data_IF_548314647528
#
_entry.id   IF_548314647528
#
_cell.length_a   1.000
_cell.length_b   1.000
_cell.length_c   1.000
_cell.angle_alpha   90.00
_cell.angle_beta   90.00
_cell.angle_gamma   90.00
#
_symmetry.space_group_name_H-M   'P 1'
#
loop_
_entity.id
_entity.type
_entity.pdbx_description
1 polymer ?
2 polymer ?
3 non-polymer ?
4 water ?
#
# COMPACT_ATOMS: atom_id res chain seq x y z
N UNK A 2 15.11 -0.04 21.06
CA UNK A 2 16.00 1.09 20.83
C UNK A 2 15.73 1.72 19.48
N UNK A 3 16.69 2.51 18.98
CA UNK A 3 16.56 3.22 17.72
C UNK A 3 17.78 2.94 16.87
N UNK A 4 17.56 2.58 15.60
CA UNK A 4 18.63 2.38 14.63
C UNK A 4 18.51 3.46 13.58
N UNK A 5 19.50 4.34 13.52
CA UNK A 5 19.43 5.53 12.67
C UNK A 5 19.63 5.16 11.21
N UNK A 6 18.77 5.71 10.34
CA UNK A 6 18.82 5.48 8.92
C UNK A 6 18.42 6.77 8.21
N UNK A 7 19.15 7.16 7.16
CA UNK A 7 18.77 8.36 6.41
C UNK A 7 17.42 8.16 5.74
N UNK A 8 16.57 9.19 5.75
CA UNK A 8 15.20 9.01 5.23
C UNK A 8 15.16 8.73 3.74
N UNK A 9 16.08 9.27 2.95
CA UNK A 9 16.05 9.12 1.51
C UNK A 9 17.45 8.93 0.96
N UNK A 10 17.54 8.12 -0.10
CA UNK A 10 18.78 7.91 -0.83
C UNK A 10 18.48 8.04 -2.33
N UNK A 11 19.54 8.23 -3.10
CA UNK A 11 19.36 8.46 -4.53
C UNK A 11 20.60 8.02 -5.28
N UNK A 12 20.38 7.61 -6.53
CA UNK A 12 21.46 7.21 -7.42
C UNK A 12 20.94 7.07 -8.83
N UNK A 13 21.80 7.37 -9.79
CA UNK A 13 21.39 7.32 -11.19
C UNK A 13 21.43 5.90 -11.72
N UNK A 14 20.74 5.70 -12.84
CA UNK A 14 20.65 4.38 -13.45
C UNK A 14 22.05 3.88 -13.83
N UNK A 15 22.43 2.72 -13.29
CA UNK A 15 23.73 2.17 -13.50
C UNK A 15 24.78 2.58 -12.48
N UNK A 16 24.49 3.56 -11.63
CA UNK A 16 25.43 4.01 -10.63
C UNK A 16 25.28 3.18 -9.36
N UNK A 17 25.88 3.66 -8.27
CA UNK A 17 25.84 2.96 -6.99
C UNK A 17 25.36 3.90 -5.90
N UNK A 18 24.74 3.30 -4.87
CA UNK A 18 24.25 4.04 -3.71
C UNK A 18 24.46 3.17 -2.49
N UNK A 19 24.98 3.76 -1.42
CA UNK A 19 25.18 3.09 -0.15
C UNK A 19 24.17 3.62 0.86
N UNK A 20 23.51 2.71 1.56
CA UNK A 20 22.50 3.05 2.56
C UNK A 20 23.06 2.63 3.92
N UNK A 21 23.33 3.62 4.78
CA UNK A 21 23.90 3.34 6.09
C UNK A 21 22.82 2.96 7.10
N UNK A 22 23.26 2.28 8.16
CA UNK A 22 22.38 1.76 9.20
C UNK A 22 23.18 1.77 10.49
N UNK A 23 22.91 2.77 11.35
CA UNK A 23 23.75 3.05 12.51
C UNK A 23 23.00 2.66 13.78
N UNK A 24 23.62 1.80 14.59
CA UNK A 24 23.07 1.41 15.87
C UNK A 24 24.03 1.70 17.00
N UNK A 25 24.05 0.83 18.00
CA UNK A 25 24.94 0.97 19.15
C UNK A 25 25.77 -0.29 19.31
N UNK A 26 26.51 -0.37 20.42
CA UNK A 26 27.34 -1.53 20.71
C UNK A 26 26.52 -2.73 21.19
N UNK A 27 25.21 -2.57 21.38
CA UNK A 27 24.37 -3.66 21.85
C UNK A 27 23.50 -4.25 20.76
N UNK A 28 23.62 -3.76 19.52
CA UNK A 28 22.86 -4.31 18.41
C UNK A 28 23.73 -4.41 17.17
N UNK A 29 23.87 -3.30 16.43
CA UNK A 29 24.62 -3.32 15.18
C UNK A 29 26.10 -3.59 15.45
N UNK A 30 26.68 -2.93 16.44
CA UNK A 30 28.06 -3.12 16.77
C UNK A 30 28.37 -4.19 17.80
N UNK A 31 27.37 -4.97 18.20
CA UNK A 31 27.57 -6.00 19.19
C UNK A 31 27.52 -7.41 18.64
N UNK A 32 26.95 -7.56 17.45
CA UNK A 32 26.83 -8.86 16.80
C UNK A 32 27.05 -8.68 15.30
N UNK A 33 27.32 -9.79 14.63
CA UNK A 33 27.39 -9.84 13.17
C UNK A 33 26.10 -10.39 12.58
N UNK A 34 24.97 -9.91 13.08
CA UNK A 34 23.66 -10.39 12.64
C UNK A 34 22.80 -9.24 12.12
N UNK A 35 23.30 -8.51 11.12
CA UNK A 35 22.57 -7.41 10.51
C UNK A 35 21.89 -7.94 9.25
N UNK A 36 20.60 -7.64 9.10
CA UNK A 36 19.83 -8.03 7.94
C UNK A 36 19.37 -6.79 7.19
N UNK A 37 19.06 -6.99 5.90
CA UNK A 37 18.54 -5.92 5.06
C UNK A 37 17.29 -6.42 4.34
N UNK A 38 16.30 -5.55 4.23
CA UNK A 38 15.02 -5.90 3.63
C UNK A 38 14.64 -4.87 2.58
N UNK A 39 14.05 -5.35 1.49
CA UNK A 39 13.51 -4.50 0.43
C UNK A 39 11.99 -4.62 0.44
N UNK A 40 11.32 -3.49 0.29
CA UNK A 40 9.85 -3.46 0.26
C UNK A 40 9.40 -2.55 -0.88
N UNK A 41 8.83 -3.16 -1.92
CA UNK A 41 8.15 -2.42 -2.96
C UNK A 41 6.77 -1.98 -2.48
N UNK A 42 6.21 -0.93 -3.08
CA UNK A 42 4.92 -0.43 -2.60
C UNK A 42 3.81 -1.47 -2.76
N UNK A 43 3.01 -1.62 -1.72
CA UNK A 43 1.89 -2.53 -1.75
C UNK A 43 2.23 -4.00 -1.58
N UNK A 44 3.48 -4.31 -1.27
CA UNK A 44 3.93 -5.70 -1.18
C UNK A 44 4.75 -5.92 0.08
N UNK A 45 4.82 -7.18 0.50
CA UNK A 45 5.50 -7.56 1.73
C UNK A 45 7.01 -7.39 1.57
N UNK A 46 7.72 -7.19 2.69
CA UNK A 46 9.19 -7.08 2.61
C UNK A 46 9.84 -8.34 2.07
N UNK A 47 11.05 -8.17 1.56
CA UNK A 47 11.84 -9.26 0.99
C UNK A 47 13.24 -9.24 1.58
N UNK A 48 13.67 -10.38 2.11
CA UNK A 48 15.00 -10.47 2.71
C UNK A 48 16.07 -10.39 1.63
N UNK A 49 16.96 -9.40 1.74
CA UNK A 49 18.04 -9.19 0.79
C UNK A 49 19.41 -9.56 1.33
N UNK A 50 19.67 -9.28 2.61
CA UNK A 50 20.95 -9.56 3.23
C UNK A 50 20.68 -10.11 4.63
N UNK A 51 21.45 -11.14 5.02
CA UNK A 51 21.48 -11.61 6.39
C UNK A 51 22.92 -11.82 6.80
N UNK A 52 23.16 -11.79 8.12
CA UNK A 52 24.51 -11.88 8.69
C UNK A 52 25.44 -10.86 8.03
N UNK A 53 25.01 -9.61 7.99
CA UNK A 53 25.80 -8.46 7.55
C UNK A 53 26.02 -8.46 6.05
N UNK A 54 26.48 -9.60 5.49
CA UNK A 54 26.91 -9.61 4.10
C UNK A 54 26.48 -10.84 3.30
N UNK A 55 25.67 -11.73 3.85
CA UNK A 55 25.26 -12.93 3.13
C UNK A 55 23.96 -12.67 2.36
N UNK A 56 23.90 -13.17 1.13
CA UNK A 56 22.75 -13.01 0.25
C UNK A 56 21.97 -14.30 0.16
N UNK A 57 20.65 -14.27 0.34
CA UNK A 57 19.84 -15.47 0.09
C UNK A 57 19.81 -15.79 -1.40
N UNK A 58 19.26 -16.96 -1.70
CA UNK A 58 19.02 -17.33 -3.09
C UNK A 58 17.94 -16.44 -3.68
N UNK A 59 18.19 -15.92 -4.89
CA UNK A 59 17.26 -15.04 -5.55
C UNK A 59 17.60 -13.56 -5.47
N UNK A 60 18.66 -13.19 -4.77
CA UNK A 60 19.09 -11.80 -4.66
C UNK A 60 20.29 -11.59 -5.58
N UNK A 61 20.25 -10.60 -6.47
CA UNK A 61 21.36 -10.41 -7.40
C UNK A 61 22.63 -9.98 -6.67
N UNK A 62 23.76 -10.15 -7.37
CA UNK A 62 25.05 -9.75 -6.83
C UNK A 62 25.19 -8.24 -6.69
N UNK A 63 24.26 -7.47 -7.25
CA UNK A 63 24.35 -6.02 -7.17
C UNK A 63 24.19 -5.52 -5.74
N UNK A 64 23.47 -6.26 -4.91
CA UNK A 64 23.31 -5.92 -3.49
C UNK A 64 24.41 -6.58 -2.68
N UNK A 65 25.10 -5.79 -1.86
CA UNK A 65 26.18 -6.30 -1.03
C UNK A 65 26.14 -5.59 0.31
N UNK A 66 26.55 -6.32 1.35
CA UNK A 66 26.48 -5.83 2.71
C UNK A 66 27.87 -5.70 3.34
N UNK A 67 27.98 -4.79 4.29
CA UNK A 67 29.21 -4.59 5.04
C UNK A 67 28.87 -3.91 6.36
N UNK A 68 29.79 -4.00 7.31
CA UNK A 68 29.61 -3.40 8.63
C UNK A 68 30.95 -2.88 9.13
N UNK A 69 30.89 -1.81 9.92
CA UNK A 69 32.10 -1.18 10.44
C UNK A 69 31.72 -0.44 11.72
N UNK A 70 32.06 -1.03 12.86
CA UNK A 70 31.67 -0.44 14.13
C UNK A 70 30.17 -0.58 14.34
N UNK A 71 29.53 0.54 14.70
CA UNK A 71 28.09 0.56 14.91
C UNK A 71 27.32 0.88 13.63
N UNK A 72 27.97 0.84 12.47
CA UNK A 72 27.37 1.27 11.22
C UNK A 72 27.43 0.14 10.19
N UNK A 73 26.27 -0.33 9.77
CA UNK A 73 26.16 -1.31 8.70
C UNK A 73 25.69 -0.61 7.42
N UNK A 74 26.21 -1.06 6.28
CA UNK A 74 25.96 -0.41 5.01
C UNK A 74 25.46 -1.42 3.98
N UNK A 75 24.53 -0.97 3.13
CA UNK A 75 24.04 -1.73 2.00
C UNK A 75 24.36 -0.98 0.73
N UNK A 76 25.19 -1.58 -0.13
CA UNK A 76 25.60 -0.98 -1.38
C UNK A 76 24.91 -1.68 -2.53
N UNK A 77 24.31 -0.89 -3.43
CA UNK A 77 23.61 -1.42 -4.61
C UNK A 77 24.32 -0.86 -5.83
N UNK A 78 25.14 -1.67 -6.47
CA UNK A 78 25.84 -1.29 -7.70
C UNK A 78 24.97 -1.58 -8.91
N UNK A 79 25.32 -0.92 -10.03
CA UNK A 79 24.56 -1.07 -11.26
C UNK A 79 23.08 -0.85 -11.06
N UNK A 80 22.74 0.26 -10.41
CA UNK A 80 21.37 0.55 -10.01
C UNK A 80 20.40 0.40 -11.18
N UNK A 81 19.24 -0.19 -10.91
CA UNK A 81 18.24 -0.46 -11.93
C UNK A 81 16.89 0.08 -11.48
N UNK A 82 15.96 0.15 -12.44
CA UNK A 82 14.64 0.73 -12.18
C UNK A 82 13.89 -0.03 -11.08
N UNK A 83 13.98 -1.36 -11.09
CA UNK A 83 13.27 -2.16 -10.10
C UNK A 83 13.87 -2.04 -8.70
N UNK A 84 15.06 -1.46 -8.57
CA UNK A 84 15.67 -1.26 -7.26
C UNK A 84 15.03 -0.12 -6.48
N UNK A 85 14.26 0.75 -7.13
CA UNK A 85 13.56 1.81 -6.42
C UNK A 85 12.54 1.21 -5.47
N UNK A 86 12.76 1.40 -4.17
CA UNK A 86 11.92 0.83 -3.13
C UNK A 86 12.33 1.38 -1.76
N UNK A 87 11.77 0.82 -0.69
CA UNK A 87 12.19 1.15 0.66
C UNK A 87 13.10 0.05 1.19
N UNK A 88 14.09 0.44 1.98
CA UNK A 88 15.08 -0.50 2.50
C UNK A 88 15.21 -0.30 4.00
N UNK A 89 15.00 -1.38 4.76
CA UNK A 89 15.13 -1.39 6.21
C UNK A 89 16.22 -2.36 6.61
N UNK A 90 17.02 -1.98 7.60
CA UNK A 90 18.00 -2.87 8.19
C UNK A 90 17.45 -3.45 9.49
N UNK A 91 17.89 -4.66 9.82
CA UNK A 91 17.50 -5.31 11.05
C UNK A 91 18.75 -5.79 11.79
N UNK A 92 18.65 -5.89 13.11
CA UNK A 92 19.78 -6.33 13.91
C UNK A 92 19.29 -7.05 15.16
N UNK A 93 20.06 -8.04 15.57
CA UNK A 93 19.80 -8.73 16.83
C UNK A 93 20.24 -7.87 18.00
N UNK A 94 19.54 -8.03 19.14
CA UNK A 94 19.83 -7.20 20.31
C UNK A 94 19.68 -7.95 21.62
N UNK A 95 19.70 -9.28 21.61
CA UNK A 95 19.56 -10.05 22.83
C UNK A 95 18.14 -10.50 23.12
N UNK A 96 17.77 -11.66 22.57
CA UNK A 96 16.38 -12.15 22.53
C UNK A 96 15.41 -11.13 21.94
N UNK A 97 15.90 -10.08 21.31
CA UNK A 97 15.03 -9.10 20.69
C UNK A 97 15.69 -8.60 19.42
N UNK A 98 14.85 -8.24 18.45
CA UNK A 98 15.31 -7.62 17.23
C UNK A 98 14.90 -6.16 17.20
N UNK A 99 15.53 -5.43 16.28
CA UNK A 99 15.22 -4.02 16.10
C UNK A 99 15.48 -3.66 14.64
N UNK A 100 14.57 -2.88 14.07
CA UNK A 100 14.69 -2.44 12.69
C UNK A 100 15.21 -1.01 12.63
N UNK A 101 15.79 -0.66 11.48
CA UNK A 101 16.14 0.71 11.19
C UNK A 101 14.93 1.53 10.83
N UNK A 102 15.14 2.83 10.68
CA UNK A 102 14.05 3.73 10.33
C UNK A 102 13.55 3.54 8.93
N UNK A 103 14.42 3.19 8.00
CA UNK A 103 14.02 3.00 6.62
C UNK A 103 14.56 4.10 5.74
N UNK A 104 14.85 3.74 4.48
CA UNK A 104 15.37 4.67 3.51
C UNK A 104 14.66 4.44 2.18
N UNK A 105 14.08 5.51 1.64
CA UNK A 105 13.50 5.46 0.31
C UNK A 105 14.60 5.65 -0.73
N UNK A 106 14.71 4.70 -1.64
CA UNK A 106 15.72 4.72 -2.68
C UNK A 106 15.08 5.15 -3.99
N UNK A 107 15.52 6.29 -4.52
CA UNK A 107 15.06 6.79 -5.81
C UNK A 107 16.16 6.59 -6.84
N UNK A 108 15.81 5.95 -7.95
CA UNK A 108 16.75 5.74 -9.05
C UNK A 108 16.57 6.89 -10.04
N UNK A 109 17.54 7.80 -10.06
CA UNK A 109 17.40 9.03 -10.83
C UNK A 109 17.81 8.81 -12.28
N UNK A 110 17.24 9.61 -13.18
CA UNK A 110 17.64 9.63 -14.57
C UNK A 110 17.32 8.37 -15.34
N UNK A 111 16.06 7.96 -15.34
CA UNK A 111 15.58 6.84 -16.13
C UNK A 111 14.70 7.32 -17.26
N UNK A 112 14.46 6.49 -18.28
CA UNK A 112 13.50 6.86 -19.31
C UNK A 112 12.12 7.11 -18.72
N UNK A 113 11.48 8.15 -19.23
CA UNK A 113 10.16 8.55 -18.73
C UNK A 113 9.10 7.55 -19.18
N UNK A 114 7.95 7.62 -18.51
CA UNK A 114 6.79 6.81 -18.86
C UNK A 114 5.61 7.74 -19.03
N UNK A 115 4.99 7.71 -20.20
CA UNK A 115 3.86 8.59 -20.47
C UNK A 115 2.63 8.11 -19.72
N UNK A 116 1.89 9.03 -19.09
CA UNK A 116 0.69 8.63 -18.36
C UNK A 116 -0.43 8.22 -19.30
N UNK A 117 -1.27 7.28 -18.83
CA UNK A 117 -2.50 6.91 -19.51
C UNK A 117 -3.65 7.58 -18.79
N UNK A 118 -4.32 8.51 -19.47
CA UNK A 118 -5.37 9.33 -18.89
C UNK A 118 -6.73 8.78 -19.33
N UNK A 119 -7.68 8.74 -18.40
CA UNK A 119 -9.05 8.38 -18.70
C UNK A 119 -9.98 9.28 -17.90
N UNK A 120 -10.93 9.90 -18.59
CA UNK A 120 -11.87 10.84 -17.98
C UNK A 120 -13.27 10.25 -18.03
N UNK A 121 -13.95 10.24 -16.88
CA UNK A 121 -15.31 9.72 -16.80
C UNK A 121 -16.30 10.87 -16.57
N UNK A 122 -17.42 10.87 -17.28
CA UNK A 122 -18.49 11.83 -17.00
C UNK A 122 -19.21 11.45 -15.72
N UNK A 123 -20.14 12.29 -15.25
CA UNK A 123 -20.97 11.87 -14.11
C UNK A 123 -21.92 10.76 -14.52
N UNK A 124 -22.11 9.79 -13.62
CA UNK A 124 -23.04 8.71 -13.88
C UNK A 124 -24.47 9.21 -13.75
N UNK A 125 -25.39 8.49 -14.40
CA UNK A 125 -26.80 8.82 -14.29
C UNK A 125 -27.30 8.68 -12.86
N UNK A 126 -26.71 7.76 -12.09
CA UNK A 126 -27.13 7.57 -10.71
C UNK A 126 -26.73 8.75 -9.84
N UNK A 127 -25.55 9.33 -10.09
CA UNK A 127 -25.14 10.51 -9.32
C UNK A 127 -25.95 11.73 -9.72
N UNK A 128 -26.27 11.87 -11.01
CA UNK A 128 -27.10 12.98 -11.46
C UNK A 128 -28.50 12.90 -10.88
N UNK A 129 -29.03 11.69 -10.71
CA UNK A 129 -30.35 11.53 -10.10
C UNK A 129 -30.33 11.86 -8.61
N UNK A 130 -29.16 11.85 -7.97
CA UNK A 130 -29.01 12.30 -6.60
C UNK A 130 -28.66 13.77 -6.51
N UNK A 131 -28.84 14.53 -7.60
CA UNK A 131 -28.57 15.95 -7.64
C UNK A 131 -27.09 16.25 -7.34
N UNK A 132 -26.21 15.44 -7.90
CA UNK A 132 -24.76 15.65 -7.79
C UNK A 132 -24.12 15.35 -9.13
N UNK A 133 -22.86 15.78 -9.28
CA UNK A 133 -22.12 15.52 -10.50
C UNK A 133 -20.63 15.58 -10.20
N UNK A 134 -19.89 14.59 -10.69
CA UNK A 134 -18.46 14.51 -10.47
C UNK A 134 -17.78 14.03 -11.74
N UNK A 135 -16.71 14.73 -12.14
CA UNK A 135 -15.86 14.30 -13.23
C UNK A 135 -14.61 13.64 -12.67
N UNK A 136 -14.32 12.43 -13.13
CA UNK A 136 -13.27 11.60 -12.54
C UNK A 136 -12.17 11.42 -13.59
N UNK A 137 -11.02 12.05 -13.36
CA UNK A 137 -9.87 11.97 -14.24
C UNK A 137 -8.82 11.08 -13.59
N UNK A 138 -8.38 10.05 -14.31
CA UNK A 138 -7.50 9.03 -13.76
C UNK A 138 -6.21 8.97 -14.58
N UNK A 139 -5.08 9.00 -13.86
CA UNK A 139 -3.76 9.12 -14.46
C UNK A 139 -2.90 8.02 -13.87
N UNK A 140 -2.33 7.17 -14.72
CA UNK A 140 -1.58 6.02 -14.25
C UNK A 140 -0.42 5.71 -15.17
N UNK A 141 0.51 4.89 -14.64
CA UNK A 141 1.63 4.33 -15.40
C UNK A 141 2.58 5.41 -15.91
N UNK A 142 2.78 6.47 -15.12
CA UNK A 142 3.70 7.53 -15.51
C UNK A 142 4.91 7.56 -14.57
N UNK A 143 6.03 8.04 -15.12
CA UNK A 143 7.25 8.24 -14.38
C UNK A 143 8.08 9.33 -15.04
N UNK A 144 8.64 10.29 -14.28
CA UNK A 144 8.59 10.43 -12.81
C UNK A 144 7.22 10.87 -12.28
N UNK A 145 7.19 11.21 -10.98
CA UNK A 145 5.92 11.34 -10.29
C UNK A 145 5.29 12.70 -10.35
N UNK A 146 6.04 13.72 -10.77
CA UNK A 146 5.50 15.07 -10.82
C UNK A 146 4.54 15.20 -12.00
N UNK A 147 3.36 15.78 -11.74
CA UNK A 147 2.36 15.94 -12.77
C UNK A 147 1.39 17.04 -12.34
N UNK A 148 0.98 17.85 -13.32
CA UNK A 148 -0.02 18.89 -13.12
C UNK A 148 -1.31 18.52 -13.84
N UNK A 149 -2.43 18.69 -13.16
CA UNK A 149 -3.75 18.38 -13.70
C UNK A 149 -4.54 19.67 -13.80
N UNK A 150 -5.03 19.98 -15.00
CA UNK A 150 -5.78 21.21 -15.24
C UNK A 150 -7.14 20.86 -15.81
N UNK A 151 -8.19 21.45 -15.23
CA UNK A 151 -9.56 21.26 -15.70
C UNK A 151 -9.99 22.45 -16.54
N UNK A 152 -10.84 22.16 -17.54
CA UNK A 152 -11.30 23.18 -18.47
C UNK A 152 -12.79 22.98 -18.76
N UNK A 153 -13.55 24.05 -18.67
CA UNK A 153 -14.93 24.09 -19.15
C UNK A 153 -14.90 24.67 -20.57
N UNK A 154 -15.24 23.84 -21.56
CA UNK A 154 -14.92 24.15 -22.95
C UNK A 154 -13.45 24.49 -23.07
N UNK A 155 -13.15 25.76 -23.36
CA UNK A 155 -11.79 26.24 -23.49
C UNK A 155 -11.32 27.09 -22.32
N UNK A 156 -12.24 27.50 -21.41
CA UNK A 156 -11.88 28.36 -20.29
C UNK A 156 -11.60 27.53 -19.04
N UNK A 157 -10.74 28.04 -18.16
CA UNK A 157 -10.42 27.29 -16.94
C UNK A 157 -11.59 27.28 -15.97
N UNK A 158 -11.69 26.17 -15.22
CA UNK A 158 -12.79 25.98 -14.29
C UNK A 158 -12.57 26.84 -13.05
N UNK A 159 -13.68 27.28 -12.44
CA UNK A 159 -13.60 28.21 -11.31
C UNK A 159 -13.22 27.49 -10.02
N UNK A 160 -13.99 26.48 -9.62
CA UNK A 160 -13.76 25.83 -8.33
C UNK A 160 -14.30 24.41 -8.36
N UNK A 161 -14.05 23.69 -7.27
CA UNK A 161 -14.53 22.32 -7.09
C UNK A 161 -13.58 21.27 -7.61
N UNK A 162 -12.28 21.43 -7.36
CA UNK A 162 -11.25 20.55 -7.88
C UNK A 162 -10.52 19.90 -6.72
N UNK A 163 -10.38 18.57 -6.78
CA UNK A 163 -9.62 17.79 -5.81
C UNK A 163 -8.70 16.85 -6.57
N UNK A 164 -7.44 16.77 -6.13
CA UNK A 164 -6.45 15.97 -6.84
C UNK A 164 -5.59 15.20 -5.84
N UNK A 165 -5.37 13.92 -6.12
CA UNK A 165 -4.52 13.10 -5.28
C UNK A 165 -3.08 13.57 -5.33
N UNK A 166 -2.29 13.06 -4.39
CA UNK A 166 -0.85 13.15 -4.49
C UNK A 166 -0.33 11.92 -5.23
N UNK A 167 0.57 12.08 -6.20
CA UNK A 167 1.04 10.91 -6.96
C UNK A 167 1.77 9.92 -6.06
N UNK A 168 1.30 8.68 -6.07
CA UNK A 168 1.88 7.61 -5.28
C UNK A 168 2.10 6.39 -6.14
N UNK A 169 3.19 5.67 -5.86
CA UNK A 169 3.54 4.49 -6.65
C UNK A 169 2.61 3.33 -6.34
N UNK A 170 2.25 2.59 -7.38
CA UNK A 170 1.37 1.44 -7.27
C UNK A 170 2.19 0.16 -7.16
N UNK A 171 1.51 -0.99 -7.24
CA UNK A 171 2.18 -2.27 -7.09
C UNK A 171 3.15 -2.57 -8.23
N UNK A 172 2.94 -1.97 -9.40
CA UNK A 172 3.87 -2.13 -10.52
C UNK A 172 5.04 -1.16 -10.46
N UNK A 173 5.23 -0.50 -9.31
CA UNK A 173 6.34 0.43 -9.07
C UNK A 173 6.25 1.70 -9.91
N UNK A 174 5.08 2.01 -10.46
CA UNK A 174 4.88 3.24 -11.23
C UNK A 174 3.86 4.11 -10.54
N UNK A 175 3.85 5.39 -10.90
CA UNK A 175 3.02 6.37 -10.22
C UNK A 175 1.60 6.39 -10.78
N UNK A 176 0.67 6.82 -9.94
CA UNK A 176 -0.72 6.97 -10.33
C UNK A 176 -1.36 8.07 -9.50
N UNK A 177 -2.25 8.84 -10.12
CA UNK A 177 -2.96 9.92 -9.44
C UNK A 177 -4.38 9.96 -9.97
N UNK A 178 -5.18 10.87 -9.41
CA UNK A 178 -6.56 11.04 -9.82
C UNK A 178 -7.04 12.43 -9.40
N UNK A 179 -7.88 13.03 -10.22
CA UNK A 179 -8.41 14.36 -9.98
C UNK A 179 -9.92 14.35 -10.14
N UNK A 180 -10.61 15.06 -9.25
CA UNK A 180 -12.07 15.05 -9.17
C UNK A 180 -12.59 16.47 -9.30
N UNK A 181 -13.40 16.72 -10.34
CA UNK A 181 -14.07 17.99 -10.53
C UNK A 181 -15.52 17.85 -10.11
N UNK A 182 -15.91 18.61 -9.08
CA UNK A 182 -17.26 18.54 -8.52
C UNK A 182 -18.11 19.65 -9.11
N UNK A 183 -19.31 19.29 -9.58
CA UNK A 183 -20.24 20.22 -10.19
C UNK A 183 -21.65 19.88 -9.76
N UNK A 184 -22.54 20.86 -9.88
CA UNK A 184 -23.95 20.58 -9.80
C UNK A 184 -24.42 20.03 -11.14
N UNK A 185 -25.53 19.28 -11.16
CA UNK A 185 -26.04 18.78 -12.44
C UNK A 185 -26.34 19.88 -13.44
N UNK A 186 -26.73 21.07 -12.97
CA UNK A 186 -27.03 22.16 -13.90
C UNK A 186 -25.78 22.75 -14.52
N UNK A 187 -24.68 22.79 -13.77
CA UNK A 187 -23.41 23.22 -14.34
C UNK A 187 -22.90 22.22 -15.37
N UNK A 188 -23.11 20.93 -15.12
CA UNK A 188 -22.59 19.90 -16.01
C UNK A 188 -23.23 19.98 -17.39
N UNK A 189 -24.53 20.24 -17.45
CA UNK A 189 -25.25 20.33 -18.71
C UNK A 189 -25.20 21.73 -19.32
N UNK A 190 -24.44 22.65 -18.73
CA UNK A 190 -24.38 24.02 -19.23
C UNK A 190 -23.27 24.24 -20.25
N UNK A 191 -22.16 23.52 -20.13
CA UNK A 191 -21.02 23.69 -21.03
C UNK A 191 -21.01 22.60 -22.08
N UNK A 192 -20.42 22.92 -23.24
CA UNK A 192 -20.36 21.96 -24.33
C UNK A 192 -19.49 20.76 -23.97
N UNK A 193 -18.39 21.00 -23.27
CA UNK A 193 -17.47 19.91 -22.95
C UNK A 193 -16.61 20.31 -21.76
N UNK A 194 -16.08 19.30 -21.09
CA UNK A 194 -15.14 19.47 -19.99
C UNK A 194 -13.89 18.66 -20.30
N UNK A 195 -12.73 19.20 -19.95
CA UNK A 195 -11.46 18.61 -20.33
C UNK A 195 -10.56 18.44 -19.12
N UNK A 196 -9.89 17.29 -19.05
CA UNK A 196 -8.82 17.06 -18.08
C UNK A 196 -7.50 17.16 -18.82
N UNK A 197 -6.66 18.10 -18.39
CA UNK A 197 -5.36 18.34 -19.02
C UNK A 197 -4.26 17.86 -18.08
N UNK A 198 -3.51 16.86 -18.52
CA UNK A 198 -2.47 16.22 -17.72
C UNK A 198 -1.13 16.63 -18.31
N UNK A 199 -0.39 17.48 -17.59
CA UNK A 199 0.94 17.92 -17.99
C UNK A 199 1.97 17.09 -17.23
N UNK A 200 2.85 16.41 -17.97
CA UNK A 200 3.84 15.53 -17.37
C UNK A 200 5.15 15.67 -18.13
N UNK A 201 6.17 16.23 -17.47
CA UNK A 201 7.51 16.35 -18.02
C UNK A 201 7.52 17.14 -19.34
N UNK A 202 6.74 18.21 -19.39
CA UNK A 202 6.68 19.06 -20.56
C UNK A 202 5.66 18.65 -21.60
N UNK A 203 5.21 17.40 -21.57
CA UNK A 203 4.18 16.92 -22.48
C UNK A 203 2.81 17.02 -21.82
N UNK A 204 1.80 17.33 -22.64
CA UNK A 204 0.44 17.57 -22.16
C UNK A 204 -0.53 16.64 -22.86
N UNK A 205 -1.37 15.97 -22.08
CA UNK A 205 -2.43 15.11 -22.59
C UNK A 205 -3.77 15.72 -22.18
N UNK A 206 -4.76 15.62 -23.07
CA UNK A 206 -6.08 16.17 -22.83
C UNK A 206 -7.15 15.16 -23.19
N UNK A 207 -8.05 14.90 -22.25
CA UNK A 207 -9.24 14.07 -22.46
C UNK A 207 -10.48 14.93 -22.25
N UNK A 208 -11.52 14.64 -23.03
CA UNK A 208 -12.69 15.51 -23.08
C UNK A 208 -13.96 14.68 -23.03
N UNK A 209 -14.94 15.15 -22.26
CA UNK A 209 -16.26 14.55 -22.17
C UNK A 209 -17.31 15.61 -22.46
N UNK A 210 -18.50 15.15 -22.84
CA UNK A 210 -19.60 16.04 -23.20
C UNK A 210 -20.89 15.51 -22.62
N UNK A 211 -21.80 16.39 -22.21
CA UNK A 211 -23.09 15.92 -21.68
C UNK A 211 -24.03 15.40 -22.76
N UNK A 212 -23.88 15.84 -24.00
CA UNK A 212 -24.70 15.35 -25.10
C UNK A 212 -24.10 14.08 -25.71
N UNK A 213 -22.81 14.10 -26.03
CA UNK A 213 -22.14 12.93 -26.58
C UNK A 213 -22.01 11.82 -25.54
N UNK B 1 3.24 -23.94 -1.79
CA UNK B 1 4.22 -22.94 -1.38
C UNK B 1 4.01 -22.54 0.08
N UNK B 2 5.05 -21.95 0.68
CA UNK B 2 4.91 -21.35 2.00
C UNK B 2 3.95 -20.16 1.90
N UNK B 3 3.14 -19.98 2.95
CA UNK B 3 2.11 -18.95 2.90
C UNK B 3 1.68 -18.57 4.31
N UNK B 4 1.53 -17.26 4.54
CA UNK B 4 1.00 -16.72 5.78
C UNK B 4 -0.04 -15.67 5.45
N UNK B 5 -1.16 -15.69 6.18
CA UNK B 5 -2.27 -14.78 5.91
C UNK B 5 -2.81 -14.24 7.22
N UNK B 6 -2.74 -12.92 7.38
CA UNK B 6 -3.20 -12.26 8.60
C UNK B 6 -4.66 -11.84 8.48
N UNK B 7 -5.41 -12.00 9.57
CA UNK B 7 -6.81 -11.60 9.62
C UNK B 7 -7.09 -10.92 10.95
N UNK B 8 -8.20 -10.20 10.99
CA UNK B 8 -8.65 -9.53 12.20
C UNK B 8 -8.47 -8.02 12.25
N UNK B 9 -8.24 -7.36 11.11
CA UNK B 9 -7.99 -5.94 11.11
C UNK B 9 -9.26 -5.11 11.08
N UNK B 10 -9.08 -3.82 11.31
CA UNK B 10 -10.20 -2.90 11.32
C UNK B 10 -9.88 -1.67 12.16
N UNK B 11 -10.90 -0.84 12.34
CA UNK B 11 -10.82 0.35 13.16
C UNK B 11 -11.40 0.07 14.54
N UNK B 12 -10.74 0.60 15.56
CA UNK B 12 -11.16 0.37 16.94
C UNK B 12 -10.73 1.58 17.77
N UNK B 13 -11.55 1.95 18.74
CA UNK B 13 -11.35 3.19 19.47
C UNK B 13 -10.20 3.04 20.47
N UNK B 14 -9.53 4.14 20.81
CA UNK B 14 -8.43 4.08 21.78
C UNK B 14 -8.92 3.57 23.13
N UNK B 15 -8.30 2.48 23.59
CA UNK B 15 -8.65 1.82 24.82
C UNK B 15 -9.35 0.49 24.64
N UNK B 16 -9.95 0.26 23.47
CA UNK B 16 -10.61 -1.00 23.19
C UNK B 16 -9.58 -2.06 22.80
N UNK B 17 -10.07 -3.23 22.41
CA UNK B 17 -9.24 -4.39 22.14
C UNK B 17 -9.46 -4.87 20.71
N UNK B 18 -8.55 -5.74 20.25
CA UNK B 18 -8.60 -6.32 18.92
C UNK B 18 -7.63 -7.49 18.87
N UNK B 19 -8.06 -8.59 18.25
CA UNK B 19 -7.28 -9.81 18.16
C UNK B 19 -6.95 -10.10 16.71
N UNK B 20 -5.67 -10.36 16.44
CA UNK B 20 -5.18 -10.69 15.10
C UNK B 20 -4.86 -12.17 15.02
N UNK B 21 -5.06 -12.74 13.83
CA UNK B 21 -4.78 -14.15 13.58
C UNK B 21 -3.88 -14.26 12.35
N UNK B 22 -3.07 -15.32 12.32
CA UNK B 22 -2.18 -15.58 11.19
C UNK B 22 -2.27 -17.07 10.84
N UNK B 23 -2.86 -17.38 9.70
CA UNK B 23 -2.98 -18.75 9.24
C UNK B 23 -1.73 -19.13 8.44
N UNK B 24 -1.16 -20.29 8.76
CA UNK B 24 0.07 -20.74 8.15
C UNK B 24 -0.16 -22.02 7.35
N UNK B 25 0.65 -22.20 6.31
CA UNK B 25 0.56 -23.37 5.45
C UNK B 25 1.83 -23.46 4.62
N UNK B 26 2.10 -24.65 4.10
CA UNK B 26 3.22 -24.87 3.22
C UNK B 26 4.54 -25.20 3.89
N UNK B 27 4.59 -25.17 5.22
CA UNK B 27 5.82 -25.45 5.95
C UNK B 27 5.44 -26.00 7.31
N UNK B 28 6.37 -26.70 8.00
CA UNK B 28 6.03 -27.24 9.33
C UNK B 28 5.90 -26.16 10.39
N UNK B 29 4.67 -25.67 10.59
CA UNK B 29 4.40 -24.69 11.63
C UNK B 29 4.70 -25.23 13.02
N UNK B 30 4.79 -26.56 13.17
CA UNK B 30 4.99 -27.14 14.50
C UNK B 30 6.34 -26.75 15.09
N UNK B 31 7.34 -26.49 14.26
CA UNK B 31 8.71 -26.37 14.75
C UNK B 31 9.27 -24.96 14.69
N UNK B 32 8.69 -24.07 13.89
CA UNK B 32 9.26 -22.75 13.67
C UNK B 32 8.69 -21.73 14.65
N UNK B 33 9.54 -20.76 15.02
CA UNK B 33 9.08 -19.61 15.78
C UNK B 33 8.57 -18.54 14.82
N UNK B 34 7.49 -17.87 15.21
CA UNK B 34 6.88 -16.86 14.37
C UNK B 34 6.88 -15.54 15.14
N UNK B 35 6.79 -14.43 14.38
CA UNK B 35 6.92 -13.10 14.93
C UNK B 35 5.88 -12.18 14.31
N UNK B 36 5.60 -11.09 15.02
CA UNK B 36 4.76 -10.01 14.51
C UNK B 36 5.62 -8.77 14.30
N UNK B 37 5.46 -8.12 13.14
CA UNK B 37 6.13 -6.88 12.83
C UNK B 37 5.09 -5.94 12.22
N UNK B 38 5.06 -4.69 12.69
CA UNK B 38 4.11 -3.72 12.21
C UNK B 38 4.82 -2.62 11.43
N UNK B 39 4.06 -1.96 10.55
CA UNK B 39 4.54 -0.86 9.73
C UNK B 39 3.63 0.34 9.97
N UNK B 40 4.10 1.30 10.74
CA UNK B 40 3.28 2.48 11.02
C UNK B 40 3.33 3.45 9.85
N UNK B 41 2.22 4.10 9.53
CA UNK B 41 2.20 5.04 8.39
C UNK B 41 3.17 6.19 8.63
N UNK B 42 4.08 6.38 7.68
CA UNK B 42 5.11 7.38 7.78
C UNK B 42 6.38 6.91 8.45
N UNK B 43 6.28 5.92 9.33
CA UNK B 43 7.44 5.32 9.97
C UNK B 43 7.83 4.06 9.22
N UNK B 44 8.76 3.28 9.80
CA UNK B 44 9.23 2.06 9.21
C UNK B 44 8.73 0.83 9.93
N UNK B 45 9.38 -0.30 9.66
CA UNK B 45 9.05 -1.54 10.34
C UNK B 45 9.35 -1.43 11.83
N UNK B 46 8.58 -2.16 12.63
CA UNK B 46 8.84 -2.22 14.07
C UNK B 46 8.42 -3.59 14.58
N UNK B 47 9.37 -4.30 15.20
CA UNK B 47 9.07 -5.62 15.73
C UNK B 47 8.09 -5.53 16.89
N UNK B 48 7.12 -6.44 16.91
CA UNK B 48 6.05 -6.40 17.91
C UNK B 48 6.28 -7.48 18.96
N UNK B 49 6.27 -8.74 18.54
CA UNK B 49 6.36 -9.84 19.48
C UNK B 49 6.93 -11.07 18.77
N UNK B 50 7.27 -12.07 19.59
CA UNK B 50 7.83 -13.33 19.10
C UNK B 50 7.40 -14.45 20.03
N UNK B 51 7.28 -15.65 19.48
CA UNK B 51 6.89 -16.83 20.25
C UNK B 51 7.55 -18.05 19.64
N UNK B 52 8.14 -18.90 20.48
CA UNK B 52 8.83 -20.08 20.01
C UNK B 52 7.84 -21.17 19.61
N UNK B 53 8.37 -22.32 19.18
CA UNK B 53 7.51 -23.37 18.63
C UNK B 53 6.57 -23.93 19.69
N UNK B 54 7.03 -24.03 20.93
CA UNK B 54 6.24 -24.59 22.01
C UNK B 54 5.77 -23.53 23.00
N UNK B 55 5.86 -22.25 22.63
CA UNK B 55 5.52 -21.11 23.47
C UNK B 55 6.43 -20.99 24.69
N UNK B 56 7.54 -21.72 24.71
CA UNK B 56 8.47 -21.64 25.84
C UNK B 56 9.26 -20.35 25.89
N UNK B 57 9.38 -19.65 24.77
CA UNK B 57 10.09 -18.37 24.71
C UNK B 57 9.18 -17.34 24.08
N UNK B 58 8.92 -16.25 24.80
CA UNK B 58 8.01 -15.20 24.36
C UNK B 58 8.65 -13.85 24.66
N UNK B 59 8.58 -12.93 23.70
CA UNK B 59 9.14 -11.62 23.88
C UNK B 59 8.24 -10.55 23.30
N UNK B 60 8.29 -9.37 23.89
CA UNK B 60 7.51 -8.23 23.45
C UNK B 60 8.38 -7.00 23.36
N UNK B 61 8.01 -6.08 22.46
CA UNK B 61 8.64 -4.77 22.44
C UNK B 61 8.19 -3.97 23.67
N UNK B 62 9.04 -3.04 24.10
CA UNK B 62 8.73 -2.25 25.29
C UNK B 62 7.47 -1.41 25.10
N UNK B 63 7.15 -1.04 23.86
CA UNK B 63 5.98 -0.23 23.60
C UNK B 63 4.67 -1.01 23.71
N UNK B 64 4.73 -2.35 23.75
CA UNK B 64 3.53 -3.16 23.81
C UNK B 64 3.66 -4.20 24.92
N UNK B 65 4.77 -4.14 25.67
CA UNK B 65 4.94 -5.06 26.79
C UNK B 65 3.86 -4.83 27.83
N UNK B 66 3.22 -5.91 28.26
CA UNK B 66 2.13 -5.81 29.22
C UNK B 66 0.87 -5.28 28.59
N UNK B 67 0.91 -5.10 27.27
CA UNK B 67 -0.23 -4.64 26.50
C UNK B 67 -0.73 -5.69 25.51
N UNK B 68 0.16 -6.28 24.72
CA UNK B 68 -0.21 -7.33 23.79
C UNK B 68 0.05 -8.70 24.42
N UNK B 69 -0.64 -9.71 23.88
CA UNK B 69 -0.48 -11.09 24.32
C UNK B 69 -0.39 -11.99 23.10
N UNK B 70 0.78 -12.56 22.87
CA UNK B 70 1.00 -13.45 21.74
C UNK B 70 0.74 -14.88 22.18
N UNK B 71 0.25 -15.69 21.24
CA UNK B 71 -0.04 -17.10 21.51
C UNK B 71 -0.13 -17.82 20.17
N UNK B 72 -0.28 -19.14 20.22
CA UNK B 72 -0.34 -19.93 19.01
C UNK B 72 -1.08 -21.23 19.29
N UNK B 73 -1.60 -21.82 18.21
CA UNK B 73 -2.28 -23.12 18.25
C UNK B 73 -1.68 -23.97 17.14
N UNK B 74 -0.70 -24.80 17.49
CA UNK B 74 0.03 -25.57 16.48
C UNK B 74 -0.88 -26.55 15.74
N UNK B 75 -1.96 -27.01 16.39
CA UNK B 75 -2.88 -27.92 15.71
C UNK B 75 -3.63 -27.20 14.59
N UNK B 76 -3.98 -25.94 14.79
CA UNK B 76 -4.66 -25.15 13.77
C UNK B 76 -3.68 -24.39 12.89
N UNK B 77 -2.38 -24.51 13.13
CA UNK B 77 -1.35 -23.80 12.38
C UNK B 77 -1.63 -22.30 12.35
N UNK B 78 -1.96 -21.75 13.52
CA UNK B 78 -2.41 -20.37 13.63
C UNK B 78 -1.65 -19.65 14.73
N UNK B 79 -1.29 -18.40 14.45
CA UNK B 79 -0.66 -17.50 15.40
C UNK B 79 -1.63 -16.38 15.75
N UNK B 80 -1.61 -15.94 17.00
CA UNK B 80 -2.54 -14.93 17.48
C UNK B 80 -1.80 -13.79 18.17
N UNK B 81 -2.43 -12.62 18.18
CA UNK B 81 -1.92 -11.44 18.88
C UNK B 81 -3.11 -10.69 19.45
N UNK B 82 -3.29 -10.79 20.77
CA UNK B 82 -4.38 -10.10 21.46
C UNK B 82 -3.91 -8.70 21.85
N UNK B 83 -4.48 -7.69 21.20
CA UNK B 83 -4.12 -6.29 21.43
C UNK B 83 -5.22 -5.64 22.26
N UNK B 84 -4.91 -5.32 23.51
CA UNK B 84 -5.82 -4.60 24.40
C UNK B 84 -5.28 -3.21 24.69
N UNK B 85 -6.18 -2.30 25.04
CA UNK B 85 -5.85 -0.92 25.39
C UNK B 85 -5.02 -0.26 24.29
N UNK B 86 -5.62 -0.21 23.10
CA UNK B 86 -4.92 0.28 21.92
C UNK B 86 -4.83 1.81 21.94
N UNK B 87 -3.72 2.32 21.42
CA UNK B 87 -3.43 3.74 21.36
C UNK B 87 -3.31 4.19 19.91
N UNK B 88 -3.37 5.51 19.71
CA UNK B 88 -3.28 6.05 18.36
C UNK B 88 -1.99 5.63 17.67
N UNK B 89 -0.89 5.56 18.41
CA UNK B 89 0.38 5.12 17.84
C UNK B 89 0.42 3.63 17.54
N UNK B 90 -0.62 2.87 17.89
CA UNK B 90 -0.71 1.47 17.49
C UNK B 90 -1.25 1.30 16.09
N UNK B 91 -1.76 2.37 15.48
CA UNK B 91 -2.20 2.32 14.09
C UNK B 91 -1.03 1.96 13.18
N UNK B 92 -1.10 0.80 12.55
CA UNK B 92 0.00 0.32 11.72
C UNK B 92 -0.50 -0.84 10.86
N UNK B 93 0.39 -1.35 10.01
CA UNK B 93 0.13 -2.53 9.20
C UNK B 93 0.90 -3.70 9.80
N UNK B 94 0.16 -4.66 10.37
CA UNK B 94 0.77 -5.74 11.14
C UNK B 94 1.07 -6.93 10.23
N UNK B 95 2.34 -7.37 10.24
CA UNK B 95 2.81 -8.45 9.40
C UNK B 95 3.04 -9.72 10.23
N UNK B 96 2.76 -10.87 9.63
CA UNK B 96 3.12 -12.16 10.18
C UNK B 96 4.33 -12.67 9.40
N UNK B 97 5.42 -12.97 10.11
CA UNK B 97 6.67 -13.34 9.47
C UNK B 97 7.32 -14.50 10.18
N UNK B 98 7.79 -15.48 9.41
CA UNK B 98 8.52 -16.62 9.94
C UNK B 98 10.01 -16.44 9.69
N UNK B 99 10.82 -17.11 10.52
CA UNK B 99 12.26 -17.05 10.37
C UNK B 99 12.79 -18.04 9.36
N UNK B 100 14.06 -17.85 8.99
CA UNK B 100 14.71 -18.76 8.06
C UNK B 100 14.91 -20.14 8.68
N UNK B 101 15.14 -20.19 9.99
CA UNK B 101 15.32 -21.44 10.71
C UNK B 101 14.42 -21.46 11.94
N UNK B 102 14.02 -22.65 12.40
CA UNK B 102 12.95 -22.74 13.40
C UNK B 102 13.29 -22.16 14.77
N UNK B 103 14.51 -21.70 15.00
CA UNK B 103 14.85 -21.16 16.31
C UNK B 103 14.17 -19.85 16.59
N UNK B 104 14.07 -19.54 17.89
CA UNK B 104 13.45 -18.30 18.37
C UNK B 104 14.15 -17.08 17.79
N UNK B 105 15.42 -16.88 18.17
CA UNK B 105 16.21 -15.76 17.67
C UNK B 105 16.77 -16.00 16.28
N UNK B 106 16.50 -17.15 15.66
CA UNK B 106 17.05 -17.43 14.33
C UNK B 106 16.47 -16.50 13.29
N UNK B 107 15.24 -16.01 13.49
CA UNK B 107 14.71 -14.99 12.61
C UNK B 107 15.54 -13.71 12.62
N UNK B 108 16.23 -13.46 13.73
CA UNK B 108 17.17 -12.35 13.79
C UNK B 108 18.55 -12.77 13.31
N UNK B 109 18.90 -14.05 13.47
CA UNK B 109 20.21 -14.54 13.04
C UNK B 109 20.32 -14.53 11.51
N UNK B 110 19.34 -15.12 10.82
CA UNK B 110 19.40 -15.32 9.39
C UNK B 110 18.33 -14.58 8.62
N UNK B 111 17.54 -13.73 9.29
CA UNK B 111 16.52 -12.94 8.62
C UNK B 111 15.16 -13.59 8.62
N UNK B 112 14.16 -12.81 8.24
CA UNK B 112 12.78 -13.26 8.14
C UNK B 112 12.46 -13.39 6.66
N UNK B 113 12.41 -14.63 6.17
CA UNK B 113 12.36 -14.86 4.73
C UNK B 113 10.95 -14.82 4.16
N UNK B 114 9.95 -15.18 4.96
CA UNK B 114 8.57 -15.27 4.50
C UNK B 114 7.73 -14.27 5.29
N UNK B 115 6.97 -13.44 4.58
CA UNK B 115 6.08 -12.46 5.17
C UNK B 115 4.68 -12.63 4.61
N UNK B 116 3.68 -12.30 5.42
CA UNK B 116 2.31 -12.25 4.97
C UNK B 116 1.98 -10.93 4.30
N UNK B 117 0.74 -10.83 3.83
CA UNK B 117 0.30 -9.61 3.18
C UNK B 117 -0.04 -8.49 4.16
N UNK B 118 -0.32 -8.83 5.41
CA UNK B 118 -0.56 -7.84 6.43
C UNK B 118 -2.04 -7.52 6.62
N UNK B 119 -2.36 -7.05 7.81
CA UNK B 119 -3.73 -6.66 8.17
C UNK B 119 -3.70 -5.29 8.81
N UNK B 120 -4.52 -4.38 8.26
CA UNK B 120 -4.51 -2.98 8.70
C UNK B 120 -5.24 -2.82 10.02
N UNK B 121 -4.68 -2.00 10.90
CA UNK B 121 -5.25 -1.70 12.22
C UNK B 121 -5.23 -0.20 12.40
N UNK B 122 -6.41 0.39 12.64
CA UNK B 122 -6.56 1.82 12.83
C UNK B 122 -7.10 2.07 14.23
N UNK B 123 -6.45 2.99 14.95
CA UNK B 123 -6.84 3.31 16.33
C UNK B 123 -7.07 4.82 16.37
N UNK B 124 -8.32 5.23 16.17
CA UNK B 124 -8.67 6.64 16.20
C UNK B 124 -10.07 6.80 16.78
N UNK B 125 -10.32 7.97 17.38
CA UNK B 125 -11.62 8.32 17.91
C UNK B 125 -12.43 9.18 16.95
N UNK B 126 -12.16 9.05 15.66
CA UNK B 126 -12.81 9.89 14.66
C UNK B 126 -14.24 9.42 14.39
N UNK B 127 -15.02 10.30 13.76
CA UNK B 127 -16.38 9.99 13.38
C UNK B 127 -16.39 9.10 12.14
N UNK B 128 -17.58 8.77 11.65
CA UNK B 128 -17.74 7.78 10.60
C UNK B 128 -18.81 8.20 9.62
N UNK B 129 -18.54 8.02 8.33
CA UNK B 129 -19.49 8.34 7.28
C UNK B 129 -19.29 7.35 6.14
N UNK B 130 -20.37 6.72 5.70
CA UNK B 130 -20.32 5.73 4.66
C UNK B 130 -20.25 6.33 3.27
N UNK B 131 -19.59 5.64 2.35
CA UNK B 131 -19.44 6.16 0.99
C UNK B 131 -20.62 5.83 0.08
N UNK B 132 -20.87 6.73 -0.86
CA UNK B 132 -21.78 6.47 -1.96
C UNK B 132 -20.99 5.88 -3.12
N UNK B 133 -21.52 4.81 -3.71
CA UNK B 133 -20.83 4.08 -4.77
C UNK B 133 -21.62 4.27 -6.06
N UNK B 134 -20.98 4.88 -7.06
CA UNK B 134 -21.57 5.10 -8.37
C UNK B 134 -20.75 4.40 -9.44
N UNK B 135 -21.38 3.85 -10.47
CA UNK B 135 -20.64 3.15 -11.52
C UNK B 135 -20.10 4.11 -12.57
N UNK B 136 -18.84 3.89 -12.96
CA UNK B 136 -18.21 4.61 -14.05
C UNK B 136 -18.31 3.74 -15.30
N UNK B 137 -19.39 3.94 -16.05
CA UNK B 137 -19.71 3.05 -17.15
C UNK B 137 -18.74 3.25 -18.32
N UNK B 138 -18.50 2.20 -19.12
CA UNK B 138 -17.69 2.38 -20.33
C UNK B 138 -18.54 2.65 -21.56
N UNK B 139 -17.92 2.88 -22.70
CA UNK B 139 -18.63 3.10 -23.96
C UNK B 139 -18.69 1.79 -24.72
N UNK B 140 -19.89 1.27 -24.91
CA UNK B 140 -20.07 0.01 -25.64
C UNK B 140 -19.81 0.20 -27.12
N UNK B 146 -8.76 -2.61 -28.79
CA UNK B 146 -9.95 -3.40 -28.54
C UNK B 146 -10.24 -3.59 -27.07
N UNK B 147 -9.88 -2.58 -26.26
CA UNK B 147 -10.10 -2.60 -24.83
C UNK B 147 -10.97 -1.42 -24.42
N UNK B 148 -11.52 -1.50 -23.21
CA UNK B 148 -12.35 -0.45 -22.65
C UNK B 148 -12.11 -0.37 -21.15
N UNK B 149 -12.27 0.83 -20.60
CA UNK B 149 -12.04 1.09 -19.19
C UNK B 149 -13.37 1.33 -18.49
N UNK B 150 -13.60 0.61 -17.39
CA UNK B 150 -14.77 0.81 -16.55
C UNK B 150 -14.33 0.80 -15.10
N UNK B 151 -15.17 1.36 -14.25
CA UNK B 151 -14.88 1.35 -12.83
C UNK B 151 -16.08 1.79 -12.02
N UNK B 152 -15.82 2.14 -10.76
CA UNK B 152 -16.86 2.67 -9.89
C UNK B 152 -16.24 3.73 -8.99
N UNK B 153 -17.09 4.64 -8.53
CA UNK B 153 -16.68 5.84 -7.80
C UNK B 153 -17.06 5.69 -6.33
N UNK B 154 -16.07 5.65 -5.46
CA UNK B 154 -16.28 5.56 -4.01
C UNK B 154 -16.12 6.97 -3.46
N UNK B 155 -17.25 7.60 -3.12
CA UNK B 155 -17.32 9.03 -2.92
C UNK B 155 -17.73 9.38 -1.48
N UNK B 156 -17.00 10.34 -0.90
CA UNK B 156 -17.38 11.01 0.33
C UNK B 156 -17.55 10.01 1.49
N UNK B 157 -16.41 9.51 1.96
CA UNK B 157 -16.40 8.63 3.11
C UNK B 157 -15.37 9.12 4.12
N UNK B 158 -15.48 8.61 5.34
CA UNK B 158 -14.60 8.97 6.45
C UNK B 158 -14.74 7.96 7.58
N UNK B 159 -13.64 7.45 8.14
CA UNK B 159 -12.27 7.74 7.68
C UNK B 159 -11.72 6.66 6.75
N UNK B 160 -10.39 6.57 6.68
CA UNK B 160 -9.70 5.57 5.89
C UNK B 160 -9.67 4.24 6.64
N UNK B 161 -9.62 3.10 5.91
CA UNK B 161 -9.66 3.03 4.45
C UNK B 161 -10.89 2.29 3.91
N UNK B 162 -10.94 2.17 2.58
CA UNK B 162 -11.93 1.34 1.91
C UNK B 162 -11.17 0.31 1.07
N UNK B 163 -11.78 -0.87 0.93
CA UNK B 163 -11.24 -1.93 0.10
C UNK B 163 -12.18 -2.15 -1.08
N UNK B 164 -11.61 -2.21 -2.28
CA UNK B 164 -12.38 -2.40 -3.50
C UNK B 164 -11.83 -3.61 -4.23
N UNK B 165 -12.66 -4.64 -4.39
CA UNK B 165 -12.35 -5.80 -5.21
C UNK B 165 -13.35 -5.86 -6.36
N UNK B 166 -13.09 -6.75 -7.32
CA UNK B 166 -13.95 -6.91 -8.48
C UNK B 166 -14.32 -8.38 -8.63
N UNK B 167 -15.61 -8.65 -8.77
CA UNK B 167 -16.13 -10.01 -8.93
C UNK B 167 -15.72 -10.90 -7.75
N UNK B 168 -15.97 -10.40 -6.54
CA UNK B 168 -15.63 -11.08 -5.30
C UNK B 168 -14.16 -11.48 -5.22
N UNK B 169 -13.28 -10.76 -5.91
CA UNK B 169 -11.86 -11.05 -5.88
C UNK B 169 -11.35 -11.86 -7.06
N UNK B 170 -12.23 -12.42 -7.87
CA UNK B 170 -11.80 -13.21 -9.02
C UNK B 170 -11.22 -12.35 -10.13
N UNK B 171 -11.54 -11.07 -10.16
CA UNK B 171 -11.02 -10.14 -11.18
C UNK B 171 -9.90 -9.32 -10.56
N UNK B 172 -8.66 -9.73 -10.82
CA UNK B 172 -7.48 -9.02 -10.36
C UNK B 172 -6.60 -8.50 -11.48
N UNK B 173 -6.57 -9.17 -12.64
CA UNK B 173 -5.79 -8.72 -13.77
C UNK B 173 -6.47 -7.55 -14.47
N UNK B 174 -5.67 -6.57 -14.88
CA UNK B 174 -6.18 -5.37 -15.51
C UNK B 174 -6.82 -4.38 -14.56
N UNK B 175 -6.74 -4.61 -13.25
CA UNK B 175 -7.35 -3.73 -12.26
C UNK B 175 -6.35 -2.63 -11.90
N UNK B 176 -6.74 -1.38 -12.12
CA UNK B 176 -5.91 -0.24 -11.81
C UNK B 176 -6.28 0.33 -10.44
N UNK B 177 -5.28 0.55 -9.61
CA UNK B 177 -5.47 1.06 -8.25
C UNK B 177 -5.05 2.53 -8.18
N UNK B 178 -5.73 3.27 -7.32
CA UNK B 178 -5.52 4.71 -7.18
C UNK B 178 -5.64 5.10 -5.73
N UNK B 179 -4.92 6.14 -5.31
CA UNK B 179 -5.04 6.63 -3.93
C UNK B 179 -6.27 7.52 -3.80
N UNK B 180 -6.59 7.85 -2.55
CA UNK B 180 -7.78 8.64 -2.26
C UNK B 180 -7.42 10.11 -2.09
N UNK B 181 -8.35 10.97 -2.48
CA UNK B 181 -8.24 12.39 -2.21
C UNK B 181 -8.82 12.66 -0.82
N UNK B 182 -8.13 13.47 -0.04
CA UNK B 182 -8.72 14.07 1.16
C UNK B 182 -9.26 15.43 0.73
N UNK B 183 -10.54 15.46 0.37
CA UNK B 183 -11.14 16.66 -0.19
C UNK B 183 -11.19 17.77 0.86
N UNK B 184 -11.40 19.00 0.39
CA UNK B 184 -11.48 20.15 1.28
C UNK B 184 -12.66 20.05 2.25
N UNK B 185 -13.62 19.17 1.99
CA UNK B 185 -14.74 18.95 2.90
C UNK B 185 -14.38 18.08 4.09
N UNK B 186 -13.18 17.52 4.13
CA UNK B 186 -12.79 16.61 5.18
C UNK B 186 -13.12 15.16 4.91
N UNK B 187 -13.77 14.86 3.77
CA UNK B 187 -14.15 13.51 3.41
C UNK B 187 -13.22 12.99 2.31
N UNK B 188 -13.03 11.68 2.30
CA UNK B 188 -12.21 11.04 1.27
C UNK B 188 -13.06 10.64 0.07
N UNK B 189 -12.38 10.45 -1.06
CA UNK B 189 -13.01 9.92 -2.25
C UNK B 189 -11.99 9.05 -2.99
N UNK B 190 -12.50 7.98 -3.60
CA UNK B 190 -11.65 6.98 -4.23
C UNK B 190 -12.33 6.49 -5.51
N UNK B 191 -11.52 5.95 -6.42
CA UNK B 191 -12.02 5.37 -7.66
C UNK B 191 -11.16 4.19 -8.03
N UNK B 192 -11.81 3.12 -8.50
CA UNK B 192 -11.15 1.91 -8.95
C UNK B 192 -11.59 1.63 -10.39
N UNK B 193 -10.65 1.19 -11.23
CA UNK B 193 -10.92 1.04 -12.65
C UNK B 193 -10.25 -0.23 -13.16
N UNK B 194 -10.97 -0.98 -14.00
CA UNK B 194 -10.47 -2.20 -14.61
C UNK B 194 -10.49 -2.03 -16.13
N UNK B 195 -9.43 -2.50 -16.78
CA UNK B 195 -9.33 -2.47 -18.23
C UNK B 195 -9.61 -3.86 -18.78
N UNK B 196 -10.63 -3.97 -19.63
CA UNK B 196 -11.09 -5.27 -20.12
C UNK B 196 -11.23 -5.20 -21.63
N UNK B 197 -11.19 -6.36 -22.30
CA UNK B 197 -11.39 -6.35 -23.75
C UNK B 197 -12.80 -5.90 -24.12
N UNK B 198 -12.90 -5.25 -25.29
CA UNK B 198 -14.15 -4.62 -25.68
C UNK B 198 -15.23 -5.64 -26.02
N UNK B 199 -14.84 -6.76 -26.64
CA UNK B 199 -15.81 -7.75 -27.11
C UNK B 199 -16.49 -8.52 -25.97
N UNK B 200 -16.34 -8.11 -24.71
CA UNK B 200 -16.93 -8.83 -23.59
C UNK B 200 -17.91 -7.98 -22.79
N UNK B 201 -18.25 -6.77 -23.27
CA UNK B 201 -19.09 -5.88 -22.49
C UNK B 201 -20.50 -6.43 -22.34
N UNK B 202 -21.06 -7.01 -23.40
CA UNK B 202 -22.35 -7.65 -23.32
C UNK B 202 -22.32 -9.08 -22.85
N UNK B 203 -21.14 -9.63 -22.56
CA UNK B 203 -20.99 -11.02 -22.19
C UNK B 203 -20.71 -11.18 -20.70
N UNK B 204 -19.66 -10.56 -20.19
CA UNK B 204 -19.25 -10.73 -18.80
C UNK B 204 -19.91 -9.68 -17.91
N UNK B 205 -19.88 -9.95 -16.61
CA UNK B 205 -20.48 -9.07 -15.61
C UNK B 205 -19.38 -8.56 -14.68
N UNK B 206 -19.33 -7.25 -14.51
CA UNK B 206 -18.29 -6.61 -13.72
C UNK B 206 -18.93 -5.93 -12.52
N UNK B 207 -18.53 -6.36 -11.32
CA UNK B 207 -19.12 -5.90 -10.07
C UNK B 207 -17.98 -5.50 -9.14
N UNK B 208 -18.02 -4.26 -8.66
CA UNK B 208 -17.02 -3.76 -7.72
C UNK B 208 -17.55 -3.90 -6.30
N UNK B 209 -16.74 -4.48 -5.42
CA UNK B 209 -17.13 -4.79 -4.05
C UNK B 209 -16.45 -3.80 -3.12
N UNK B 210 -17.21 -2.80 -2.67
CA UNK B 210 -16.69 -1.75 -1.80
C UNK B 210 -17.02 -2.11 -0.36
N UNK B 211 -15.99 -2.10 0.49
CA UNK B 211 -16.14 -2.43 1.91
C UNK B 211 -15.54 -1.30 2.73
N UNK B 212 -16.38 -0.60 3.48
CA UNK B 212 -15.96 0.47 4.38
C UNK B 212 -16.36 0.04 5.79
N UNK B 213 -15.46 -0.70 6.45
CA UNK B 213 -15.78 -1.28 7.75
C UNK B 213 -16.13 -0.24 8.82
N UNK B 214 -15.51 0.95 8.87
CA UNK B 214 -15.97 1.96 9.84
C UNK B 214 -17.48 2.16 9.88
N UNK B 215 -18.12 2.29 8.73
CA UNK B 215 -19.55 2.52 8.66
C UNK B 215 -20.36 1.23 8.48
N UNK B 216 -19.70 0.08 8.45
CA UNK B 216 -20.35 -1.20 8.17
C UNK B 216 -21.11 -1.13 6.84
N UNK B 217 -20.50 -0.51 5.85
CA UNK B 217 -21.09 -0.36 4.52
C UNK B 217 -20.44 -1.36 3.57
N UNK B 218 -21.26 -2.18 2.92
CA UNK B 218 -20.78 -3.16 1.95
C UNK B 218 -21.68 -3.07 0.72
N UNK B 219 -21.16 -2.46 -0.34
CA UNK B 219 -21.92 -2.21 -1.57
C UNK B 219 -21.32 -3.06 -2.69
N UNK B 220 -22.21 -3.68 -3.47
CA UNK B 220 -21.83 -4.40 -4.68
C UNK B 220 -22.56 -3.74 -5.86
N UNK B 221 -21.81 -3.06 -6.71
CA UNK B 221 -22.38 -2.29 -7.80
C UNK B 221 -22.00 -2.93 -9.13
N UNK B 222 -23.01 -3.37 -9.88
CA UNK B 222 -22.78 -3.89 -11.22
C UNK B 222 -22.57 -2.73 -12.18
N UNK B 223 -21.45 -2.74 -12.90
CA UNK B 223 -21.12 -1.68 -13.85
C UNK B 223 -21.35 -2.22 -15.25
N UNK B 224 -22.22 -1.57 -16.00
CA UNK B 224 -22.63 -2.03 -17.32
C UNK B 224 -22.60 -0.89 -18.32
N UNK B 225 -22.49 -1.20 -19.62
CA UNK B 225 -22.33 -0.14 -20.62
C UNK B 225 -23.53 0.79 -20.70
N UNK B 226 -23.26 2.04 -21.06
CA UNK B 226 -24.31 3.03 -21.19
C UNK B 226 -25.16 2.76 -22.43
N UNK B 227 -26.41 3.21 -22.37
CA UNK B 227 -27.37 3.06 -23.47
C UNK B 227 -27.61 4.44 -24.06
N UNK B 228 -26.77 4.81 -25.03
CA UNK B 228 -26.87 6.12 -25.68
C UNK B 228 -28.07 6.15 -26.62
X LIG C 1 -6.21 4.71 -15.64
X LIG C 1 -5.54 5.93 -15.60
X LIG C 1 -6.81 4.57 -17.05
X LIG C 1 -6.07 5.26 -17.99
X LIG C 1 -6.86 3.05 -17.33
X LIG C 1 -7.08 2.88 -18.68
X LIG D 1 10.82 3.25 -10.90
X LIG D 1 11.82 2.30 -10.76
X LIG D 1 10.57 3.41 -12.42
X LIG D 1 11.72 3.24 -13.16
X LIG D 1 9.51 2.34 -12.75
X LIG D 1 8.49 2.50 -11.82
X LIG E 1 14.75 -6.03 -7.58
X LIG E 1 15.59 -5.16 -6.91
X LIG E 1 15.30 -7.45 -7.35
X LIG E 1 16.67 -7.44 -7.19
X LIG E 1 14.57 -7.94 -6.08
X LIG E 1 13.21 -7.82 -6.34
X LIG F 1 -24.68 27.73 -13.49
X LIG F 1 -25.39 27.25 -14.59
X LIG F 1 -25.58 27.53 -12.26
X LIG F 1 -26.78 28.22 -12.38
X LIG F 1 -25.81 26.02 -12.18
X LIG F 1 -26.25 25.75 -10.89
X LIG G 1 9.44 -6.41 -1.83
X LIG G 1 8.12 -6.04 -1.56
X LIG G 1 9.43 -7.09 -3.22
X LIG G 1 10.68 -7.60 -3.55
X LIG G 1 8.36 -8.19 -3.10
X LIG G 1 8.40 -8.90 -4.29
X LIG H 1 -3.38 -2.02 -20.09
X LIG H 1 -3.69 -2.63 -21.29
X LIG H 1 -3.01 -0.55 -20.40
X LIG H 1 -4.01 0.09 -21.12
X LIG H 1 -2.78 0.10 -19.02
X LIG H 1 -2.90 1.47 -19.20
X LIG I 1 -14.88 6.87 -22.01
X LIG I 1 -15.48 7.69 -21.04
X LIG I 1 -14.39 5.60 -21.30
X LIG I 1 -15.42 4.96 -20.61
X LIG I 1 -13.78 4.74 -22.42
X LIG I 1 -13.57 3.48 -21.88
X LIG J 1 -7.61 3.38 0.18
X LIG J 1 -7.60 3.95 1.45
X LIG J 1 -6.14 3.31 -0.32
X LIG J 1 -5.60 2.04 -0.15
X LIG J 1 -6.20 3.72 -1.80
X LIG J 1 -5.12 3.11 -2.44
#
# INVERSE_FOLDING_TARGET
QSVVTQPPSASGSLGQSVTISCTGTSSDVGGYNYVSWYQQHPGKAPKLMIFEVSKRPSGVPDRFSGSKSGNTASLTVSGLQAEDEADYYCSSYAGNKGVFGGGTKLTVLGQPKANPTVTLFPPSSEELQANKATLVCLISDFYPGAVTVAWKADSSPVKAGVETTTPSKQSNNKYAASSYLSLTPEQWKSHRSYSCQVTHEGSTVEKTVAPTECS
EVQLLETGGGLVQPGRSLRLSCAASGFPFDDYAIHWVRLAPGKGLEWVSSISWDSGSIGYADSVKGRFTISRDNAKNSLYLQMNSLRAEDTALYYCAKGAFPGYSSGWYYGLDVWGQGATVTVSSASTKGPSVFPLAPSSKSTSGGTAALGCLVKDYFPEPVTVSWNSGALTSGVHTFPAVLQSSGLYSLSSVVTVPSSSLGTQTYICNVNHKPSNTKVDKRVEPKSCDK
GOL C1 O1 C2 O2 C3 O3
GOL C1 O1 C2 O2 C3 O3
GOL C1 O1 C2 O2 C3 O3
GOL C1 O1 C2 O2 C3 O3
GOL C1 O1 C2 O2 C3 O3
GOL C1 O1 C2 O2 C3 O3
GOL C1 O1 C2 O2 C3 O3
GOL C1 O1 C2 O2 C3 O3
#
